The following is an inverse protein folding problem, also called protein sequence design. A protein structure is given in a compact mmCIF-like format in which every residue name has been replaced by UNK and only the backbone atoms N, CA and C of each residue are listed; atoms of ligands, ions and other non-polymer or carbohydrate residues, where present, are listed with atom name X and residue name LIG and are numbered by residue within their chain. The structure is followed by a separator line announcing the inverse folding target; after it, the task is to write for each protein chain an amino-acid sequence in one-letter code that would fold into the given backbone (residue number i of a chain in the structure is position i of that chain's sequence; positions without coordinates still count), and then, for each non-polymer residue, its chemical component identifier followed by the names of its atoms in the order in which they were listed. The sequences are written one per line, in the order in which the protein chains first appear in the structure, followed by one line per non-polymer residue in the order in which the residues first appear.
data_IF_627777348451
#
_entry.id   IF_627777348451
#
_cell.length_a   1.000
_cell.length_b   1.000
_cell.length_c   1.000
_cell.angle_alpha   90.00
_cell.angle_beta   90.00
_cell.angle_gamma   90.00
#
_symmetry.space_group_name_H-M   'P 1'
#
loop_
_entity.id
_entity.type
_entity.pdbx_description
1 polymer ?
#
# COMPACT_ATOMS: atom_id res chain seq x y z
N UNK A 1 -10.66 -19.74 8.82
CA UNK A 1 -11.18 -18.81 7.99
C UNK A 1 -9.97 -17.86 7.49
N UNK A 2 -9.81 -17.78 5.97
CA UNK A 2 -8.80 -17.90 5.47
C UNK A 2 -8.49 -16.59 4.45
N UNK A 3 -7.43 -16.01 4.82
CA UNK A 3 -7.08 -14.69 3.93
C UNK A 3 -6.29 -14.77 2.74
N UNK A 4 -6.90 -14.12 2.03
CA UNK A 4 -6.15 -14.11 0.69
C UNK A 4 -5.53 -13.10 0.21
N UNK A 5 -4.28 -13.05 -0.17
CA UNK A 5 -3.16 -11.72 -0.70
C UNK A 5 -3.63 -11.27 -1.98
N UNK A 6 -3.58 -10.33 -2.55
CA UNK A 6 -4.16 -10.28 -4.57
C UNK A 6 -2.76 -9.29 -4.17
N UNK A 7 -2.32 -8.64 -5.46
CA UNK A 7 -1.76 -7.76 -5.83
C UNK A 7 -2.81 -6.49 -5.87
N UNK A 8 -2.58 -4.88 -6.01
CA UNK A 8 -3.49 -3.99 -6.20
C UNK A 8 -2.89 -3.40 -7.15
N UNK A 9 -4.17 -2.42 -7.80
CA UNK A 9 -3.64 -1.31 -8.27
C UNK A 9 -3.64 -0.02 -7.13
N UNK A 10 -2.86 1.12 -7.58
CA UNK A 10 -3.07 2.21 -6.57
C UNK A 10 -4.21 2.80 -5.90
N UNK A 11 -5.19 2.60 -7.06
CA UNK A 11 -6.47 3.29 -7.04
C UNK A 11 -7.29 2.45 -6.06
N UNK A 12 -7.01 0.94 -5.70
CA UNK A 12 -7.48 0.15 -5.00
C UNK A 12 -7.36 0.26 -3.27
N UNK A 13 -5.93 1.35 -3.38
CA UNK A 13 -5.60 1.58 -1.96
C UNK A 13 -5.83 2.92 -0.97
N UNK A 14 -6.93 3.20 -2.33
CA UNK A 14 -7.40 4.77 -1.66
C UNK A 14 -8.30 5.22 -0.15
N UNK A 15 -9.33 4.00 -0.90
CA UNK A 15 -10.52 3.66 0.35
C UNK A 15 -9.69 3.62 1.93
N UNK A 16 -8.68 2.34 2.21
CA UNK A 16 -8.67 2.08 2.97
C UNK A 16 -7.58 3.47 3.85
N UNK A 17 -6.40 3.87 2.55
CA UNK A 17 -5.71 5.15 2.99
C UNK A 17 -6.36 6.18 3.30
N UNK A 18 -7.59 6.69 3.27
CA UNK A 18 -8.51 7.28 3.29
C UNK A 18 -9.26 7.32 4.45
N UNK A 19 -9.38 6.22 4.84
CA UNK A 19 -10.46 6.03 6.00
C UNK A 19 -9.60 5.70 7.35
N UNK A 20 -8.63 5.39 7.03
CA UNK A 20 -7.46 5.17 8.24
C UNK A 20 -6.32 6.09 8.44
N UNK A 21 -5.44 6.35 7.16
CA UNK A 21 -4.65 7.36 7.50
C UNK A 21 -5.12 8.83 7.21
N UNK A 22 -6.13 9.20 6.23
CA UNK A 22 -6.19 10.24 5.92
C UNK A 22 -7.87 10.36 6.19
N UNK A 23 -8.68 10.11 7.33
CA UNK A 23 -9.86 10.34 7.36
C UNK A 23 -10.03 11.65 7.73
N UNK A 24 -9.89 12.51 7.65
CA UNK A 24 -9.91 13.94 7.43
C UNK A 24 -9.16 15.22 6.71
N UNK A 25 -8.72 14.78 5.70
CA UNK A 25 -8.13 15.03 4.52
C UNK A 25 -8.84 14.89 3.11
N UNK A 26 -8.72 15.67 2.13
CA UNK A 26 -9.68 15.41 0.82
C UNK A 26 -8.76 14.26 0.59
N UNK A 27 -9.56 13.46 -0.76
CA UNK A 27 -9.26 12.13 -0.95
C UNK A 27 -8.05 12.14 -2.17
N UNK A 28 -7.82 13.05 -2.77
CA UNK A 28 -6.11 13.20 -3.34
C UNK A 28 -4.83 13.47 -2.15
N UNK A 29 -5.23 13.35 -0.85
CA UNK A 29 -4.37 13.26 -0.32
C UNK A 29 -3.78 11.79 0.63
N UNK A 30 -4.86 10.58 -1.06
CA UNK A 30 -4.48 9.62 -0.66
C UNK A 30 -3.60 9.23 -1.89
N UNK A 31 -3.49 9.84 -2.84
CA UNK A 31 -2.55 9.35 -3.77
C UNK A 31 -1.23 9.85 -3.49
N UNK A 32 -0.08 8.82 -3.22
CA UNK A 32 0.78 8.90 -2.90
C UNK A 32 2.10 8.92 -4.16
N UNK A 33 2.98 9.98 -4.38
CA UNK A 33 3.99 10.17 -5.42
C UNK A 33 4.74 8.98 -5.20
N UNK A 34 4.95 8.33 -6.14
CA UNK A 34 5.29 7.12 -6.39
C UNK A 34 4.83 5.58 -6.42
N UNK A 35 3.49 5.89 -6.40
CA UNK A 35 2.28 4.74 -5.91
C UNK A 35 2.09 3.88 -7.72
N UNK A 36 3.00 4.76 -8.94
CA UNK A 36 2.63 4.47 -10.66
C UNK A 36 4.01 4.05 -11.00
N UNK A 37 5.15 4.30 -9.71
CA UNK A 37 6.49 3.74 -10.14
C UNK A 37 6.64 2.39 -10.42
N UNK A 38 7.50 1.75 -11.92
CA UNK A 38 7.36 0.58 -12.19
C UNK A 38 7.94 -0.53 -11.34
N UNK A 39 8.36 -0.25 -10.49
CA UNK A 39 9.38 -1.14 -9.21
C UNK A 39 7.96 -0.82 -7.80
N UNK A 40 7.31 -0.40 -7.56
CA UNK A 40 6.17 -0.02 -6.39
C UNK A 40 5.06 -0.77 -6.97
N UNK A 41 4.85 -1.59 -5.83
CA UNK A 41 3.61 -2.65 -5.64
C UNK A 41 3.01 -2.83 -4.84
N UNK A 42 1.15 -2.81 -4.80
CA UNK A 42 0.05 -2.73 -3.71
C UNK A 42 -0.05 -4.41 -3.42
N UNK A 43 -0.26 -4.73 -2.34
CA UNK A 43 -0.95 -5.37 -1.72
C UNK A 43 -1.91 -5.74 -0.58
N UNK A 44 -3.30 -6.35 -1.37
CA UNK A 44 -4.48 -6.36 -0.25
C UNK A 44 -4.57 -7.60 0.33
N UNK A 45 -4.82 -7.38 1.35
CA UNK A 45 -5.63 -8.84 2.03
C UNK A 45 -7.11 -8.71 2.19
N UNK A 46 -7.84 -9.98 1.56
CA UNK A 46 -8.80 -10.16 1.60
C UNK A 46 -9.24 -10.93 2.69
N UNK A 47 -10.50 -10.96 3.36
CA UNK A 47 -11.60 -11.85 3.75
C UNK A 47 -12.75 -11.87 3.48
N UNK A 48 -13.36 -12.83 2.91
CA UNK A 48 -14.87 -13.26 2.70
C UNK A 48 -15.02 -12.21 1.39
N UNK A 49 -14.32 -11.96 0.33
CA UNK A 49 -14.12 -10.84 -0.59
C UNK A 49 -14.03 -9.26 -0.26
N UNK A 50 -13.74 -9.24 0.64
CA UNK A 50 -14.06 -7.93 1.66
C UNK A 50 -12.54 -7.83 1.92
N UNK A 51 -12.16 -6.51 0.98
CA UNK A 51 -10.09 -6.06 1.20
C UNK A 51 -10.43 -5.56 2.56
N UNK A 52 -9.86 -6.19 3.64
CA UNK A 52 -9.49 -5.16 5.44
C UNK A 52 -8.00 -5.11 5.13
N UNK A 53 -7.16 -5.35 4.38
CA UNK A 53 -6.01 -4.27 4.61
C UNK A 53 -5.21 -3.92 3.27
N UNK A 54 -4.36 -3.23 3.61
CA UNK A 54 -2.90 -2.45 2.01
C UNK A 54 -1.75 -2.72 2.44
N UNK A 55 -1.02 -2.48 2.03
CA UNK A 55 0.40 -2.59 2.08
C UNK A 55 0.79 -1.84 0.39
N UNK A 56 1.27 -1.07 0.90
CA UNK A 56 2.40 -0.55 -0.33
C UNK A 56 3.87 -0.37 -0.38
N UNK A 57 4.88 -0.74 -1.29
CA UNK A 57 6.32 -1.56 -1.15
C UNK A 57 6.46 -0.57 -2.39
N UNK A 58 7.81 0.00 -2.22
CA UNK A 58 8.70 1.23 -2.62
C UNK A 58 9.61 0.29 -2.77
N UNK A 59 10.48 0.02 -4.08
CA UNK A 59 11.60 0.50 -4.21
C UNK A 59 12.44 1.72 -4.07
N UNK A 60 13.25 1.71 -2.63
CA UNK A 60 13.93 2.35 -1.69
C UNK A 60 14.79 2.21 -1.09
N UNK A 61 16.26 2.15 -1.35
CA UNK A 61 17.28 2.14 -0.61
C UNK A 61 18.01 2.90 0.68
N UNK A 62 17.96 2.01 2.14
CA UNK A 62 18.04 2.93 3.01
C UNK A 62 19.58 2.26 3.68
N UNK A 63 20.16 3.46 3.78
CA UNK A 63 21.83 3.21 4.53
C UNK A 63 21.81 2.19 5.53
N UNK A 64 20.94 2.19 6.21
CA UNK A 64 20.90 0.64 7.00
C UNK A 64 20.94 -0.74 6.77
N UNK A 65 20.10 -0.71 5.97
CA UNK A 65 19.60 -2.32 5.21
C UNK A 65 20.57 -2.12 3.88
N UNK A 66 21.03 -3.53 4.01
CA UNK A 66 22.58 -4.30 3.40
C UNK A 66 21.89 -5.23 2.39
N UNK A 67 20.51 -4.78 1.43
CA UNK A 67 20.06 -5.63 0.59
C UNK A 67 20.06 -4.70 -0.95
N UNK A 68 20.78 -5.34 -1.90
CA UNK A 68 20.20 -4.69 -3.23
C UNK A 68 19.06 -4.18 -3.70
N UNK A 69 17.75 -4.97 -3.26
CA UNK A 69 17.04 -4.41 -3.27
C UNK A 69 15.73 -4.31 -2.12
N UNK A 70 15.83 -3.39 -1.35
CA UNK A 70 15.39 -2.87 -0.65
C UNK A 70 14.29 -2.29 -0.53
N UNK A 71 12.96 -2.66 0.07
CA UNK A 71 11.85 -1.79 -0.18
C UNK A 71 11.23 -1.43 1.21
N UNK A 72 10.47 0.13 1.15
CA UNK A 72 10.24 0.20 2.13
C UNK A 72 9.18 0.43 2.08
N UNK A 73 8.01 -0.63 3.16
CA UNK A 73 6.65 -0.16 3.61
C UNK A 73 6.46 0.89 3.64
N UNK A 74 4.99 1.31 3.02
CA UNK A 74 4.29 2.56 2.56
C UNK A 74 2.70 2.68 2.49
N UNK A 75 1.95 3.41 3.55
CA UNK A 75 0.32 2.98 3.19
C UNK A 75 0.02 2.17 3.80
N UNK A 76 0.72 1.51 4.91
CA UNK A 76 -0.27 0.05 5.19
C UNK A 76 -1.20 0.95 6.24
N UNK A 77 -2.82 -0.05 6.15
CA UNK A 77 -3.84 0.28 6.21
C UNK A 77 -5.09 -0.97 6.57
N UNK A 78 -5.53 -1.16 7.95
CA UNK A 78 -6.49 -2.45 8.09
C UNK A 78 -7.64 -1.68 8.98
#
# INVERSE_FOLDING_TARGET
MTLEIRRLKPEETHGLRHQVLRPNQPPEACIYPGDDDQTTFHLGAYRQGELICIASLYLEPHPSVRAQMAYRLRGMAT
#
